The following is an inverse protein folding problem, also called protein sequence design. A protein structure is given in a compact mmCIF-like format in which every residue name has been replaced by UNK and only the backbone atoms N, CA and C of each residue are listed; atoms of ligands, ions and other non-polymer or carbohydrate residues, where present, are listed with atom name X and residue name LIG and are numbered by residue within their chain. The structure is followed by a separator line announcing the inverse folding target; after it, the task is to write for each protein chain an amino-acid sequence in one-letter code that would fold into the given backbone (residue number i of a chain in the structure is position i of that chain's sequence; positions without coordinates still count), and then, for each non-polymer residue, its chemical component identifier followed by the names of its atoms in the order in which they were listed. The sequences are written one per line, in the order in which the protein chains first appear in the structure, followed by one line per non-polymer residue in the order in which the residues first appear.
data_IF_652606596941
#
_entry.id   IF_652606596941
#
_cell.length_a   1.000
_cell.length_b   1.000
_cell.length_c   1.000
_cell.angle_alpha   90.00
_cell.angle_beta   90.00
_cell.angle_gamma   90.00
#
_symmetry.space_group_name_H-M   'P 1'
#
loop_
_entity.id
_entity.type
_entity.pdbx_description
1 polymer ?
#
# COMPACT_ATOMS: atom_id res chain seq x y z
N UNK A 1 -1.63 -34.15 1.69
CA UNK A 1 -2.87 -33.35 1.96
C UNK A 1 -2.31 -31.99 2.79
N UNK A 2 -2.12 -30.82 2.32
CA UNK A 2 -1.17 -29.50 1.95
C UNK A 2 -2.48 -28.86 2.97
N UNK A 3 -2.54 -29.16 4.17
CA UNK A 3 -3.57 -27.68 5.04
C UNK A 3 -2.86 -26.42 4.68
N UNK A 4 -3.35 -26.15 3.70
CA UNK A 4 -3.12 -24.29 3.53
C UNK A 4 -3.87 -23.73 4.89
N UNK A 5 -3.06 -23.46 5.62
CA UNK A 5 -3.31 -22.82 7.18
C UNK A 5 -3.57 -21.58 6.50
N UNK A 6 -4.66 -21.28 6.04
CA UNK A 6 -4.95 -19.25 5.78
C UNK A 6 -5.08 -18.79 7.13
N UNK A 7 -3.53 -17.64 7.43
CA UNK A 7 -3.81 -16.63 8.25
C UNK A 7 -4.55 -15.46 7.84
N UNK A 8 -5.66 -15.50 8.17
CA UNK A 8 -6.93 -14.99 7.60
C UNK A 8 -7.73 -13.90 8.58
N UNK A 9 -6.77 -13.19 9.55
CA UNK A 9 -7.30 -12.24 10.48
C UNK A 9 -6.81 -11.42 11.39
N UNK A 10 -6.68 -9.90 11.00
CA UNK A 10 -6.00 -8.90 11.63
C UNK A 10 -6.85 -7.74 12.02
N UNK A 11 -6.63 -7.73 13.16
CA UNK A 11 -7.68 -6.90 14.12
C UNK A 11 -6.50 -5.41 14.54
N UNK A 12 -7.04 -4.19 13.91
CA UNK A 12 -5.85 -2.92 14.44
C UNK A 12 -6.95 -2.21 15.69
N UNK A 13 -6.02 -2.02 16.56
CA UNK A 13 -6.75 -1.88 17.95
C UNK A 13 -5.70 -0.03 17.99
N UNK A 14 -6.67 1.10 18.31
CA UNK A 14 -6.52 2.72 18.79
C UNK A 14 -5.28 2.62 19.81
N UNK A 15 -5.47 1.52 20.85
CA UNK A 15 -4.07 0.76 21.06
C UNK A 15 -3.22 1.17 20.59
N UNK A 16 -2.33 0.99 19.51
CA UNK A 16 -0.91 0.68 19.09
C UNK A 16 -0.69 -0.56 18.84
N UNK A 17 -1.68 -1.57 19.25
CA UNK A 17 -1.47 -2.86 18.45
C UNK A 17 -1.87 -3.43 17.70
N UNK A 18 -1.23 -4.66 17.18
CA UNK A 18 -1.72 -5.22 15.97
C UNK A 18 -1.87 -6.57 16.42
N UNK A 19 -2.86 -7.22 16.17
CA UNK A 19 -3.18 -8.65 16.56
C UNK A 19 -3.15 -9.31 14.97
N UNK A 20 -2.53 -10.50 14.80
CA UNK A 20 -2.13 -12.03 13.74
C UNK A 20 -3.19 -12.94 15.01
N UNK A 21 -3.91 -13.25 14.08
CA UNK A 21 -5.21 -14.01 14.09
C UNK A 21 -5.02 -15.58 13.01
N UNK A 22 -4.78 -16.58 13.72
CA UNK A 22 -4.76 -17.89 12.60
C UNK A 22 -6.09 -18.82 13.00
N UNK A 23 -6.50 -18.93 11.77
CA UNK A 23 -7.52 -20.44 11.80
C UNK A 23 -6.89 -21.18 12.09
N UNK A 24 -7.39 -22.61 13.03
CA UNK A 24 -6.90 -23.38 13.49
C UNK A 24 -8.56 -24.48 13.38
N UNK A 25 -8.29 -25.55 12.93
CA UNK A 25 -9.61 -26.38 13.26
C UNK A 25 -11.06 -25.66 13.19
N UNK A 26 -10.99 -25.07 12.48
CA UNK A 26 -12.54 -23.68 12.55
C UNK A 26 -12.57 -22.84 14.13
N UNK A 27 -11.27 -22.64 14.65
CA UNK A 27 -11.38 -22.32 15.40
C UNK A 27 -10.35 -20.65 15.50
N UNK A 28 -10.44 -19.74 15.50
CA UNK A 28 -9.72 -18.33 15.44
C UNK A 28 -9.16 -18.39 16.54
N UNK A 29 -7.31 -18.40 16.70
CA UNK A 29 -6.66 -18.08 17.82
C UNK A 29 -5.33 -17.03 17.71
N UNK A 30 -5.47 -16.26 18.65
CA UNK A 30 -4.57 -14.93 18.57
C UNK A 30 -3.27 -15.61 18.46
N UNK A 31 -2.57 -15.56 17.76
CA UNK A 31 -1.20 -16.06 17.29
C UNK A 31 -0.18 -15.17 18.19
N UNK A 32 -0.63 -14.12 18.19
CA UNK A 32 0.90 -13.00 17.95
C UNK A 32 0.17 -11.47 18.31
N UNK A 33 -0.12 -10.69 19.18
CA UNK A 33 0.66 -9.72 19.58
C UNK A 33 1.82 -8.69 19.49
N UNK A 34 1.47 -7.48 19.01
CA UNK A 34 2.35 -6.60 19.10
C UNK A 34 2.28 -5.37 19.31
N UNK A 35 2.99 -4.72 20.39
CA UNK A 35 2.57 -2.93 20.78
C UNK A 35 3.88 -2.47 20.18
N UNK A 36 4.15 -2.32 19.31
CA UNK A 36 5.88 -1.55 18.50
C UNK A 36 4.84 -0.17 18.62
N UNK A 37 4.23 0.07 18.60
CA UNK A 37 3.74 1.49 18.11
C UNK A 37 3.14 2.31 19.24
N UNK A 38 3.51 3.64 19.74
CA UNK A 38 3.07 4.13 20.45
C UNK A 38 1.62 4.96 20.31
N UNK A 39 1.32 5.25 19.39
CA UNK A 39 -0.46 5.46 18.80
C UNK A 39 -0.70 4.84 18.53
N UNK A 40 -2.01 5.12 17.80
CA UNK A 40 -3.09 4.10 16.99
C UNK A 40 -2.19 3.46 15.32
N UNK A 41 -2.57 2.52 15.19
CA UNK A 41 -2.14 1.88 14.16
C UNK A 41 -3.20 2.00 13.02
N UNK A 42 -2.88 2.81 11.90
CA UNK A 42 -4.24 3.31 10.93
C UNK A 42 -4.41 2.28 10.01
N UNK A 43 -3.22 1.48 9.68
CA UNK A 43 -3.67 0.11 8.17
C UNK A 43 -2.62 -0.79 8.59
N UNK A 44 -3.38 -1.57 7.99
CA UNK A 44 -1.90 -2.54 7.66
C UNK A 44 -2.07 -3.33 6.54
N UNK A 45 -1.02 -4.05 5.65
CA UNK A 45 -1.36 -4.30 4.34
C UNK A 45 -0.09 -5.71 4.15
N UNK A 46 -0.62 -6.70 4.11
CA UNK A 46 0.04 -7.98 3.27
C UNK A 46 1.22 -7.42 2.23
N UNK A 47 1.78 -7.77 1.80
CA UNK A 47 2.80 -8.28 1.13
C UNK A 47 2.40 -9.07 -0.11
N UNK A 48 2.52 -8.80 -1.76
CA UNK A 48 2.66 -9.99 -2.41
C UNK A 48 3.18 -11.35 -1.84
N UNK A 49 2.57 -12.24 -2.19
CA UNK A 49 3.16 -13.71 -1.65
C UNK A 49 4.55 -14.05 -2.33
N UNK A 50 4.62 -13.52 -3.44
CA UNK A 50 6.18 -13.84 -3.74
C UNK A 50 7.51 -13.54 -3.10
N UNK A 51 6.92 -12.04 -2.36
CA UNK A 51 8.00 -11.23 -1.34
C UNK A 51 8.05 -11.83 -0.24
N UNK A 52 7.32 -12.98 -0.04
CA UNK A 52 7.02 -13.64 1.52
C UNK A 52 6.24 -13.04 2.08
N UNK A 53 5.99 -13.38 3.24
CA UNK A 53 5.12 -13.59 4.53
C UNK A 53 5.12 -12.16 5.33
N UNK A 54 5.34 -10.81 4.47
CA UNK A 54 5.30 -9.68 5.29
C UNK A 54 4.09 -8.85 5.53
N UNK A 55 4.32 -7.98 6.89
CA UNK A 55 3.07 -7.27 7.37
C UNK A 55 3.90 -5.53 7.22
N UNK A 56 3.01 -4.93 6.31
CA UNK A 56 3.17 -3.30 6.82
C UNK A 56 2.24 -3.24 7.67
N UNK A 57 2.60 -2.52 8.70
CA UNK A 57 1.76 -1.58 9.70
C UNK A 57 2.34 0.10 9.72
N UNK A 58 1.26 0.99 9.83
CA UNK A 58 1.63 2.32 9.60
C UNK A 58 0.44 2.92 10.62
N UNK A 59 1.72 3.84 11.59
CA UNK A 59 1.30 4.29 12.68
C UNK A 59 0.99 5.53 12.76
N UNK A 60 0.02 6.27 13.73
CA UNK A 60 -0.22 7.71 14.04
C UNK A 60 1.38 8.66 14.73
N UNK A 61 2.33 7.66 15.36
CA UNK A 61 3.67 7.74 15.63
C UNK A 61 4.55 8.40 14.95
N UNK A 62 4.15 8.40 13.38
CA UNK A 62 4.92 8.85 12.54
C UNK A 62 5.78 8.02 11.89
N UNK A 63 6.33 6.43 12.73
CA UNK A 63 7.08 5.21 12.46
C UNK A 63 6.06 4.69 11.09
N UNK A 64 6.41 3.54 10.63
CA UNK A 64 6.19 2.25 9.81
C UNK A 64 6.96 1.73 10.37
N UNK A 65 6.14 0.25 10.64
CA UNK A 65 7.12 -0.93 11.23
C UNK A 65 6.10 -2.15 9.93
N UNK A 66 7.44 -3.43 9.55
CA UNK A 66 7.34 -4.00 8.43
C UNK A 66 7.67 -5.34 9.62
N UNK A 67 6.70 -6.25 9.46
CA UNK A 67 6.80 -7.45 10.67
C UNK A 67 6.98 -8.89 9.42
N UNK A 68 8.26 -9.37 9.58
CA UNK A 68 8.39 -10.71 8.43
C UNK A 68 7.70 -11.86 9.16
N UNK A 69 7.01 -12.66 9.19
CA UNK A 69 7.02 -14.30 9.48
C UNK A 69 7.97 -15.04 8.86
N UNK A 70 9.31 -15.69 9.73
CA UNK A 70 9.91 -16.81 9.37
C UNK A 70 10.15 -17.56 10.19
N UNK A 71 10.19 -18.80 9.96
CA UNK A 71 9.89 -20.30 10.58
C UNK A 71 9.02 -19.89 12.00
N UNK A 72 7.92 -19.68 12.12
CA UNK A 72 7.01 -19.28 13.55
C UNK A 72 7.72 -18.49 14.36
N UNK A 73 8.82 -17.37 13.79
CA UNK A 73 9.04 -16.31 14.66
C UNK A 73 8.66 -14.78 14.00
N UNK A 74 8.51 -14.00 14.26
CA UNK A 74 8.01 -12.60 13.67
C UNK A 74 9.30 -11.81 14.12
N UNK A 75 10.16 -11.51 12.84
CA UNK A 75 11.01 -10.21 12.92
C UNK A 75 10.07 -9.01 12.59
N UNK A 76 10.81 -8.10 13.09
CA UNK A 76 10.18 -6.90 12.66
C UNK A 76 11.31 -5.48 12.70
N UNK A 77 10.94 -4.87 11.52
CA UNK A 77 11.84 -3.37 11.35
C UNK A 77 10.60 -2.06 11.42
N UNK A 78 11.21 -1.59 12.29
CA UNK A 78 10.64 0.03 12.74
C UNK A 78 11.64 1.19 11.98
N UNK A 79 10.89 2.22 11.27
CA UNK A 79 11.99 2.76 10.70
C UNK A 79 10.24 4.57 11.09
N UNK A 80 11.48 5.77 10.41
CA UNK A 80 10.81 6.81 10.54
C UNK A 80 10.33 7.31 9.21
N UNK A 81 8.73 7.29 9.36
CA UNK A 81 8.56 7.58 7.74
C UNK A 81 7.75 8.80 7.61
N UNK A 82 7.30 9.76 8.10
CA UNK A 82 6.52 10.73 7.94
C UNK A 82 6.59 11.48 9.01
N UNK A 83 6.90 12.76 9.54
CA UNK A 83 6.98 13.52 10.90
C UNK A 83 5.51 13.46 11.70
N UNK A 84 4.76 13.45 11.12
CA UNK A 84 3.48 13.81 11.77
C UNK A 84 2.06 12.54 11.91
N UNK A 85 3.01 11.32 11.62
CA UNK A 85 1.88 10.26 11.71
C UNK A 85 1.47 9.63 9.97
N UNK A 86 1.77 8.65 9.83
CA UNK A 86 1.24 7.70 8.63
C UNK A 86 0.06 7.16 8.44
N UNK A 87 -1.22 7.70 7.68
CA UNK A 87 -2.08 7.24 7.34
C UNK A 87 -2.74 6.17 6.72
N UNK A 88 -1.50 5.73 5.49
CA UNK A 88 -1.79 4.54 4.93
C UNK A 88 -0.75 3.92 4.48
N UNK A 89 -0.55 2.54 4.13
CA UNK A 89 0.47 1.88 3.28
C UNK A 89 -0.18 0.77 2.41
N UNK A 90 0.54 0.63 1.41
CA UNK A 90 0.29 -0.19 -0.43
C UNK A 90 1.47 -0.56 -0.78
N UNK A 91 1.34 -2.15 -0.69
CA UNK A 91 2.80 -2.55 -1.24
C UNK A 91 2.72 -2.76 -3.12
N UNK A 92 3.69 -2.35 -3.83
CA UNK A 92 3.77 -2.50 -4.84
C UNK A 92 3.60 -3.89 -5.30
N UNK A 93 3.43 -3.88 -7.00
CA UNK A 93 3.48 -5.46 -7.22
C UNK A 93 4.98 -6.15 -6.88
N UNK A 94 5.09 -7.61 -6.77
CA UNK A 94 5.98 -8.39 -7.09
C UNK A 94 7.24 -8.20 -7.72
N UNK A 95 6.09 -8.05 -9.10
CA UNK A 95 6.58 -7.98 -10.58
C UNK A 95 7.10 -6.92 -10.83
N UNK A 96 8.51 -6.56 -11.24
CA UNK A 96 8.92 -5.19 -11.60
C UNK A 96 8.13 -5.20 -12.98
N UNK A 97 7.71 -3.97 -13.42
CA UNK A 97 7.03 -3.35 -14.47
C UNK A 97 7.73 -3.83 -16.06
N UNK A 98 7.44 -5.28 -16.79
CA UNK A 98 7.74 -5.31 -18.08
C UNK A 98 8.80 -7.16 -17.54
N UNK A 99 8.73 -7.67 -16.28
CA UNK A 99 9.25 -8.82 -16.07
C UNK A 99 8.24 -9.75 -16.52
N UNK A 100 8.92 -10.64 -17.02
CA UNK A 100 8.05 -11.77 -17.62
C UNK A 100 8.20 -12.57 -16.21
N UNK A 101 7.45 -13.22 -16.07
CA UNK A 101 6.91 -14.28 -14.85
C UNK A 101 7.10 -15.90 -15.52
N UNK A 102 8.59 -16.02 -15.16
CA UNK A 102 8.76 -17.39 -15.38
C UNK A 102 8.14 -18.64 -14.40
N UNK A 103 7.78 -19.89 -14.52
CA UNK A 103 7.25 -20.42 -14.11
C UNK A 103 8.38 -21.13 -12.72
N UNK A 104 9.70 -20.53 -12.71
CA UNK A 104 10.41 -21.38 -12.31
C UNK A 104 11.44 -20.23 -11.59
N UNK A 105 10.98 -19.63 -10.49
CA UNK A 105 11.43 -18.77 -9.90
C UNK A 105 13.25 -19.35 -9.34
N UNK A 106 14.12 -18.92 -10.15
CA UNK A 106 15.22 -18.93 -9.84
C UNK A 106 15.80 -18.25 -8.24
N UNK A 107 16.78 -18.90 -7.54
CA UNK A 107 17.33 -18.46 -5.98
C UNK A 107 17.67 -17.00 -5.67
N UNK A 108 17.60 -15.92 -7.12
CA UNK A 108 17.97 -15.08 -6.78
C UNK A 108 17.10 -14.08 -7.74
N UNK A 109 15.86 -14.45 -7.30
CA UNK A 109 14.38 -13.51 -8.08
C UNK A 109 13.53 -13.27 -6.78
N UNK A 110 14.65 -12.62 -5.45
CA UNK A 110 13.92 -11.89 -4.14
C UNK A 110 13.14 -10.53 -5.24
N UNK A 111 11.71 -10.29 -5.33
CA UNK A 111 11.13 -9.43 -6.12
C UNK A 111 11.57 -8.29 -5.50
N UNK A 112 11.28 -6.89 -6.48
CA UNK A 112 11.89 -5.91 -5.38
C UNK A 112 10.93 -5.61 -4.39
N UNK A 113 11.21 -5.81 -3.38
CA UNK A 113 9.61 -5.54 -1.72
C UNK A 113 9.95 -3.82 -2.00
N UNK A 114 8.94 -2.72 -2.85
CA UNK A 114 8.35 -1.58 -2.57
C UNK A 114 7.37 -1.98 -1.78
N UNK A 115 6.84 -0.50 -1.15
CA UNK A 115 5.81 -0.13 -0.80
C UNK A 115 5.82 1.53 -0.90
N UNK A 116 4.38 2.11 -0.85
CA UNK A 116 4.24 3.58 -0.59
C UNK A 116 3.24 4.10 0.67
N UNK A 117 4.22 4.69 1.03
CA UNK A 117 3.50 5.60 2.52
C UNK A 117 2.68 6.51 2.39
N UNK A 118 1.29 7.06 2.91
CA UNK A 118 1.12 8.74 2.55
C UNK A 118 0.82 9.06 4.26
N UNK A 119 1.23 10.47 4.52
CA UNK A 119 1.52 11.06 5.76
C UNK A 119 0.49 11.89 6.24
N UNK A 120 0.68 12.43 7.21
CA UNK A 120 -0.10 13.43 7.48
C UNK A 120 0.81 14.78 7.08
N UNK A 121 1.77 14.37 6.43
CA UNK A 121 2.66 15.74 5.89
C UNK A 121 2.46 16.22 4.22
N UNK A 122 1.87 15.65 4.29
CA UNK A 122 1.22 15.58 2.81
C UNK A 122 2.13 15.36 1.75
N UNK A 123 2.90 14.38 1.89
CA UNK A 123 3.71 13.47 0.64
C UNK A 123 3.30 12.64 0.89
N UNK A 124 3.40 11.75 -0.11
CA UNK A 124 3.90 10.43 -0.42
C UNK A 124 5.30 9.93 -0.48
N UNK A 125 5.92 8.71 0.08
CA UNK A 125 7.21 7.94 0.05
C UNK A 125 7.50 6.87 -0.21
N UNK A 126 8.44 6.60 -1.12
CA UNK A 126 8.31 4.75 -1.83
C UNK A 126 9.50 4.22 -1.10
N UNK A 127 9.31 3.44 -0.69
CA UNK A 127 10.51 2.67 -0.20
C UNK A 127 10.90 1.55 -0.16
N UNK A 128 11.91 0.98 -0.86
CA UNK A 128 12.66 -0.22 -0.90
C UNK A 128 13.15 -0.57 -0.26
N UNK A 129 13.50 -1.76 -0.13
CA UNK A 129 14.09 -2.80 0.86
C UNK A 129 15.39 -3.19 0.40
N UNK A 130 16.42 -2.74 0.63
CA UNK A 130 17.84 -3.08 0.79
C UNK A 130 18.44 -4.13 1.63
N UNK A 131 18.55 -5.38 0.80
CA UNK A 131 19.26 -6.24 1.65
C UNK A 131 20.58 -6.70 2.21
N UNK A 132 21.01 -5.43 2.04
CA UNK A 132 22.61 -5.00 2.64
C UNK A 132 22.84 -4.29 4.09
N UNK A 133 21.44 -3.67 4.06
CA UNK A 133 20.92 -3.14 5.84
C UNK A 133 19.92 -3.61 6.32
N UNK A 134 19.48 -4.60 5.73
CA UNK A 134 18.22 -5.31 5.93
C UNK A 134 17.39 -4.39 6.68
N UNK A 135 16.82 -3.03 5.78
CA UNK A 135 16.15 -2.11 6.39
C UNK A 135 15.69 -1.66 4.85
N UNK A 136 14.51 -0.56 5.17
CA UNK A 136 13.67 -0.04 4.09
C UNK A 136 14.38 1.69 3.98
N UNK A 137 14.98 1.84 2.76
CA UNK A 137 15.09 3.23 2.47
C UNK A 137 14.16 3.83 1.76
N UNK A 138 13.73 4.60 1.68
CA UNK A 138 13.46 5.71 0.67
C UNK A 138 14.13 5.85 -0.86
N UNK A 139 13.54 5.25 -1.89
CA UNK A 139 14.13 4.81 -3.20
C UNK A 139 14.59 6.74 -3.65
N UNK A 140 13.67 7.77 -3.60
CA UNK A 140 13.37 8.91 -4.64
C UNK A 140 12.49 10.07 -3.64
N UNK A 141 13.04 11.42 -4.24
CA UNK A 141 12.15 12.84 -3.61
C UNK A 141 10.61 12.19 -3.07
N UNK A 142 9.99 12.65 -2.24
CA UNK A 142 8.58 12.27 -1.95
C UNK A 142 7.92 13.37 -2.51
N UNK A 143 6.82 12.59 -3.53
CA UNK A 143 5.98 12.44 -3.82
C UNK A 143 5.30 14.19 -3.51
N UNK A 144 5.34 15.23 -3.85
CA UNK A 144 5.22 16.48 -3.34
C UNK A 144 3.87 16.64 -4.23
N UNK A 145 2.43 17.33 -4.24
CA UNK A 145 1.69 17.57 -4.64
C UNK A 145 0.33 17.82 -3.96
N UNK A 146 -0.10 17.27 -3.19
CA UNK A 146 -1.20 17.50 -2.06
C UNK A 146 -1.16 18.45 -1.34
N UNK A 147 -2.49 19.33 -0.39
CA UNK A 147 -2.52 20.44 0.16
C UNK A 147 -2.55 20.27 1.26
N UNK A 148 -3.21 18.99 1.93
CA UNK A 148 -3.91 18.38 2.97
C UNK A 148 -3.08 16.79 3.25
N UNK A 149 -3.81 16.46 4.33
CA UNK A 149 -3.24 15.01 4.80
C UNK A 149 -4.06 14.23 3.68
N UNK A 150 -2.82 13.02 3.33
CA UNK A 150 -2.93 11.97 2.53
C UNK A 150 -4.21 11.12 3.33
N UNK A 151 -5.12 11.02 2.87
CA UNK A 151 -5.91 10.16 3.86
C UNK A 151 -5.24 8.47 3.17
N UNK A 152 -5.26 8.23 2.14
CA UNK A 152 -4.82 6.83 1.33
C UNK A 152 -4.30 6.74 0.03
N UNK A 153 -3.56 5.63 -0.17
CA UNK A 153 -2.74 5.49 -0.93
C UNK A 153 -3.09 4.31 -1.37
N UNK A 154 -3.14 4.00 -2.77
CA UNK A 154 -3.10 2.73 -3.52
C UNK A 154 -2.12 2.37 -4.27
N UNK A 155 -1.07 1.45 -4.54
CA UNK A 155 -0.40 0.88 -5.73
C UNK A 155 -1.57 -0.01 -6.48
N UNK A 156 -1.67 0.24 -7.82
CA UNK A 156 -2.10 -1.04 -8.84
C UNK A 156 -1.08 -1.62 -9.08
N UNK A 157 -2.08 -3.23 -9.11
CA UNK A 157 -1.51 -4.54 -9.08
C UNK A 157 -1.05 -4.94 -10.60
N UNK A 158 -1.18 -3.57 -11.48
CA UNK A 158 -1.17 -3.87 -13.03
C UNK A 158 0.40 -4.21 -13.38
N UNK A 159 0.98 -5.35 -13.89
CA UNK A 159 2.07 -5.82 -14.44
C UNK A 159 2.46 -5.00 -15.94
N UNK A 160 1.76 -4.04 -16.18
CA UNK A 160 2.33 -3.85 -17.36
C UNK A 160 3.05 -2.49 -17.40
N UNK A 161 4.11 -2.20 -18.31
CA UNK A 161 5.53 -1.35 -18.16
C UNK A 161 5.07 -0.20 -17.26
N UNK A 162 3.63 0.42 -17.22
CA UNK A 162 3.45 1.70 -16.37
C UNK A 162 3.61 0.93 -14.98
N UNK A 163 3.71 1.74 -14.24
CA UNK A 163 3.21 1.75 -12.45
C UNK A 163 2.21 2.93 -12.08
N UNK A 164 0.93 2.57 -12.05
CA UNK A 164 0.02 3.40 -10.99
C UNK A 164 -0.24 3.47 -10.16
N UNK A 165 0.29 4.71 -8.80
CA UNK A 165 0.02 5.06 -7.50
C UNK A 165 -1.09 5.82 -7.88
N UNK A 166 -2.19 5.67 -7.00
CA UNK A 166 -3.56 6.57 -6.60
C UNK A 166 -3.64 6.73 -5.14
N UNK A 167 -3.53 8.34 -5.05
CA UNK A 167 -3.71 9.10 -3.45
C UNK A 167 -4.14 9.50 -3.47
N UNK A 168 -5.37 9.75 -2.51
CA UNK A 168 -6.19 10.22 -1.89
C UNK A 168 -6.18 11.20 -0.86
N UNK A 169 -6.65 12.48 -1.06
CA UNK A 169 -6.51 13.53 0.12
C UNK A 169 -7.65 14.33 0.83
N UNK A 170 -7.38 14.80 1.66
CA UNK A 170 -8.73 15.85 2.60
C UNK A 170 -8.68 16.89 2.07
N UNK A 171 -7.56 16.92 0.73
CA UNK A 171 -7.51 17.89 -0.21
C UNK A 171 -8.76 18.42 -1.05
N UNK A 172 -9.10 16.96 -1.35
CA UNK A 172 -10.59 17.00 -2.14
C UNK A 172 -10.67 16.41 -3.48
N UNK A 173 -9.02 16.31 -3.37
CA UNK A 173 -8.15 15.87 -4.64
C UNK A 173 -7.98 14.47 -4.96
N UNK A 174 -7.99 13.29 -6.07
CA UNK A 174 -6.93 12.14 -6.01
C UNK A 174 -6.44 12.85 -7.18
N UNK A 175 -4.67 12.13 -6.62
CA UNK A 175 -3.69 12.26 -7.55
C UNK A 175 -2.98 10.81 -7.74
N UNK A 176 -3.13 10.55 -9.36
CA UNK A 176 -2.51 9.57 -9.91
C UNK A 176 -1.20 9.60 -10.51
N UNK A 177 -0.40 8.99 -9.93
CA UNK A 177 1.02 9.36 -10.21
C UNK A 177 1.25 7.66 -10.88
N UNK A 178 1.76 8.56 -12.10
CA UNK A 178 2.38 7.49 -13.26
C UNK A 178 3.71 7.22 -13.09
N UNK A 179 4.36 5.96 -13.77
CA UNK A 179 6.15 6.15 -13.73
C UNK A 179 6.25 5.14 -14.61
N UNK A 180 6.71 5.19 -16.31
CA UNK A 180 7.34 4.12 -16.86
C UNK A 180 8.73 3.38 -16.03
N UNK A 181 8.67 2.10 -16.79
CA UNK A 181 9.81 0.74 -16.75
C UNK A 181 10.81 1.48 -17.22
N UNK A 182 11.09 3.06 -18.23
CA UNK A 182 12.07 2.83 -18.61
C UNK A 182 12.65 4.30 -18.14
N UNK A 183 12.22 5.17 -17.52
CA UNK A 183 12.25 6.38 -16.73
C UNK A 183 11.79 5.95 -14.96
N UNK A 184 12.16 4.80 -14.27
CA UNK A 184 12.62 4.65 -13.03
C UNK A 184 12.62 5.96 -12.47
N UNK A 185 11.93 6.96 -11.79
CA UNK A 185 11.79 7.78 -10.70
C UNK A 185 11.79 8.83 -11.34
N UNK A 186 10.31 9.32 -12.60
CA UNK A 186 9.86 10.28 -13.20
C UNK A 186 8.49 9.58 -12.89
N UNK A 187 8.22 10.67 -11.83
CA UNK A 187 6.48 10.71 -11.37
C UNK A 187 5.99 11.42 -12.22
N UNK A 188 5.13 11.02 -13.00
CA UNK A 188 3.65 12.47 -13.48
C UNK A 188 2.73 12.50 -12.78
N UNK A 189 1.89 13.29 -12.39
CA UNK A 189 0.93 13.80 -11.25
C UNK A 189 0.03 13.70 -12.54
N UNK A 190 -1.50 12.87 -12.24
CA UNK A 190 -2.47 13.67 -12.73
C UNK A 190 -3.66 14.10 -11.51
N UNK A 191 -4.30 14.92 -11.48
CA UNK A 191 -4.84 15.49 -10.45
C UNK A 191 -6.54 15.31 -10.87
N UNK A 192 -7.10 14.94 -10.43
CA UNK A 192 -8.97 14.41 -10.13
C UNK A 192 -9.09 15.29 -9.17
N UNK A 193 -10.58 16.39 -9.56
CA UNK A 193 -10.94 17.11 -8.30
C UNK A 193 -12.21 16.47 -8.01
N UNK A 194 -12.68 16.55 -6.61
CA UNK A 194 -13.81 16.15 -6.06
C UNK A 194 -14.23 17.17 -5.47
N UNK A 195 -15.79 17.35 -5.00
CA UNK A 195 -16.65 18.50 -3.93
C UNK A 195 -16.43 18.52 -2.66
N UNK A 196 -16.35 16.64 -2.60
CA UNK A 196 -15.93 16.38 -1.03
C UNK A 196 -14.37 15.71 -1.10
N UNK A 197 -13.70 15.73 0.71
CA UNK A 197 -12.92 15.11 0.92
C UNK A 197 -12.74 13.55 0.55
N UNK A 198 -11.44 13.19 0.08
CA UNK A 198 -11.89 11.36 -0.54
C UNK A 198 -11.04 10.66 0.78
N UNK A 199 -11.71 9.55 1.09
CA UNK A 199 -11.12 8.54 2.17
C UNK A 199 -10.23 7.76 1.85
N UNK A 200 -11.22 6.42 0.95
CA UNK A 200 -9.93 5.80 0.70
C UNK A 200 -10.26 5.92 -0.93
N UNK A 201 -9.17 4.73 -1.41
CA UNK A 201 -8.94 4.24 -3.23
C UNK A 201 -8.13 2.98 -3.04
N UNK A 202 -9.22 2.33 -4.05
CA UNK A 202 -8.93 0.81 -4.57
C UNK A 202 -8.61 0.57 -5.77
N UNK A 203 -8.10 0.17 -6.45
CA UNK A 203 -7.59 -0.68 -7.39
C UNK A 203 -8.26 -2.05 -7.96
N UNK A 204 -9.22 -1.93 -8.85
CA UNK A 204 -9.20 -4.13 -9.39
C UNK A 204 -7.92 -4.39 -9.48
N UNK A 205 -7.94 -5.82 -9.87
CA UNK A 205 -7.37 -6.94 -9.58
C UNK A 205 -6.90 -6.63 -10.86
N UNK A 206 -7.35 -6.12 -11.89
CA UNK A 206 -7.13 -5.86 -13.09
C UNK A 206 -6.52 -4.79 -13.39
N UNK A 207 -6.07 -3.95 -12.09
CA UNK A 207 -4.99 -2.56 -12.61
C UNK A 207 -5.87 -1.25 -13.69
N UNK A 208 -6.63 -1.56 -14.12
CA UNK A 208 -7.24 -0.57 -14.77
C UNK A 208 -8.78 0.09 -14.82
N UNK A 209 -9.07 -0.17 -13.13
CA UNK A 209 -10.14 0.92 -12.88
C UNK A 209 -9.97 1.10 -11.43
N UNK A 210 -10.05 2.28 -10.78
CA UNK A 210 -9.96 2.57 -9.45
C UNK A 210 -11.41 3.37 -9.03
N UNK A 211 -11.55 2.55 -7.87
CA UNK A 211 -12.67 2.78 -7.05
C UNK A 211 -12.02 3.87 -5.93
N UNK A 212 -13.46 5.41 -6.07
CA UNK A 212 -12.90 6.42 -5.13
C UNK A 212 -13.88 6.48 -4.29
N UNK A 213 -13.80 6.88 -3.20
CA UNK A 213 -15.17 7.02 -2.00
C UNK A 213 -14.64 8.34 -1.73
N UNK A 214 -15.90 9.19 -1.77
CA UNK A 214 -15.84 10.66 -0.88
C UNK A 214 -16.52 11.14 0.04
N UNK A 215 -16.33 11.88 0.56
CA UNK A 215 -17.13 11.95 1.97
C UNK A 215 -18.42 12.57 1.81
N UNK A 216 -19.03 12.83 0.53
CA UNK A 216 -20.12 12.96 -0.31
C UNK A 216 -21.32 11.62 0.15
N UNK A 217 -20.59 9.88 0.70
CA UNK A 217 -21.25 9.11 0.56
C UNK A 217 -21.58 8.22 -0.57
N UNK A 218 -20.86 8.89 -1.70
CA UNK A 218 -20.81 8.37 -2.61
C UNK A 218 -19.19 7.82 -3.48
N UNK A 219 -19.73 6.70 -4.22
CA UNK A 219 -18.34 5.58 -4.53
C UNK A 219 -18.29 5.79 -6.14
N UNK A 220 -17.07 6.51 -6.49
CA UNK A 220 -16.94 7.06 -7.99
C UNK A 220 -15.82 5.53 -8.89
N UNK A 221 -16.15 5.24 -9.40
CA UNK A 221 -15.63 4.41 -10.44
C UNK A 221 -14.84 4.91 -12.05
N UNK A 222 -13.08 5.48 -11.55
CA UNK A 222 -12.37 5.78 -12.35
C UNK A 222 -11.66 4.85 -13.56
N UNK A 223 -11.60 5.14 -14.59
CA UNK A 223 -10.94 4.24 -15.75
C UNK A 223 -10.02 5.23 -16.77
N UNK A 224 -8.81 4.80 -16.90
CA UNK A 224 -8.47 5.76 -18.19
C UNK A 224 -8.73 5.50 -19.66
N UNK A 225 -8.70 6.64 -20.26
CA UNK A 225 -9.15 6.50 -21.92
C UNK A 225 -7.55 6.29 -22.88
N UNK A 226 -7.94 5.77 -24.00
CA UNK A 226 -6.56 5.33 -25.10
C UNK A 226 -5.44 6.97 -24.81
N UNK A 227 -6.11 8.33 -24.48
CA UNK A 227 -5.92 9.61 -24.67
C UNK A 227 -4.28 9.88 -23.17
N UNK A 228 -4.62 8.98 -22.03
CA UNK A 228 -4.43 9.50 -20.74
C UNK A 228 -5.24 9.90 -19.87
N UNK A 229 -5.89 9.99 -20.47
CA UNK A 229 -6.74 11.05 -19.64
C UNK A 229 -7.86 10.57 -18.72
N UNK A 230 -8.49 10.52 -17.39
CA UNK A 230 -9.34 9.89 -16.62
C UNK A 230 -10.81 10.18 -16.43
N UNK A 231 -11.84 9.28 -16.85
CA UNK A 231 -12.95 9.76 -16.67
C UNK A 231 -13.62 9.34 -15.30
N UNK A 232 -14.71 9.34 -15.15
CA UNK A 232 -15.30 8.86 -14.34
C UNK A 232 -16.67 7.40 -15.18
N UNK A 233 -16.27 6.33 -14.83
CA UNK A 233 -17.27 5.58 -15.57
C UNK A 233 -18.96 5.36 -14.69
N UNK A 234 -18.55 5.25 -14.07
CA UNK A 234 -19.88 5.26 -12.94
C UNK A 234 -20.10 5.90 -11.28
N UNK A 235 -20.64 6.64 -10.77
CA UNK A 235 -21.10 6.75 -9.68
C UNK A 235 -21.96 5.91 -8.85
N UNK A 236 -21.64 5.47 -7.97
CA UNK A 236 -22.84 4.78 -7.18
C UNK A 236 -23.05 5.62 -5.38
N UNK A 237 -24.62 5.85 -5.34
CA UNK A 237 -24.85 6.37 -4.57
C UNK A 237 -26.05 5.07 -4.06
N UNK A 238 -26.03 5.92 -2.56
CA UNK A 238 -26.99 4.58 -1.90
C UNK A 238 -28.15 5.00 -1.89
#
# INVERSE_FOLDING_TARGET
MVQSGACRGRTLSYDGKVFIWREQNNQWQKIFDFALHKASVNIVSWSPHESGCLLACASSDGNASILEFRDNSFDHVTFPAHGLGVNSVSWAPATAPGSIVSSSPGPGSAGVRRFVTGGCDNLLKIWVFESASQSYKQEQEPLAGHTDWVRDVAWSPTVLQKSYIASASQDKTVRIWTSDSSSTGQWNCKVLNFDAAVWRVSWSLSGNVLAVSGGDNKVSLWKENLRGEWECVKSIEE
#
